data_IF_891028704268
#
_entry.id   IF_891028704268
#
_cell.length_a   1.000
_cell.length_b   1.000
_cell.length_c   1.000
_cell.angle_alpha   90.00
_cell.angle_beta   90.00
_cell.angle_gamma   90.00
#
_symmetry.space_group_name_H-M   'P 1'
#
loop_
_entity.id
_entity.type
_entity.pdbx_description
1 polymer ?
#
# COMPACT_ATOMS: atom_id res chain seq x y z
N UNK A 1 -3.43 2.12 0.33
CA UNK A 1 -2.42 2.40 -1.58
C UNK A 1 -2.36 3.31 -2.16
N UNK A 2 -1.44 4.13 -2.12
CA UNK A 2 -1.17 5.00 -2.94
C UNK A 2 -1.61 4.96 -4.31
N UNK A 3 -1.82 6.37 -5.31
CA UNK A 3 -1.64 6.29 -6.49
C UNK A 3 -0.44 6.08 -7.21
N UNK A 4 -1.24 5.24 -8.49
CA UNK A 4 0.24 4.77 -9.51
C UNK A 4 1.27 5.74 -9.56
N UNK A 5 1.04 6.88 -9.88
CA UNK A 5 2.15 8.20 -9.81
C UNK A 5 2.77 8.52 -8.88
N UNK A 6 2.67 8.15 -7.90
CA UNK A 6 2.92 8.29 -6.41
C UNK A 6 4.39 7.29 -6.45
N UNK A 7 5.54 8.22 -5.73
CA UNK A 7 6.83 7.86 -6.28
C UNK A 7 6.96 6.58 -5.07
N UNK A 8 6.60 6.83 -3.82
CA UNK A 8 6.60 5.89 -2.82
C UNK A 8 5.93 4.54 -3.07
N UNK A 9 4.79 4.78 -4.07
CA UNK A 9 3.99 3.49 -4.39
C UNK A 9 4.86 2.67 -6.09
N UNK A 10 5.29 3.73 -6.76
CA UNK A 10 5.85 3.02 -7.94
C UNK A 10 7.31 2.04 -7.17
N UNK A 11 8.12 2.97 -6.02
CA UNK A 11 9.04 1.97 -5.45
C UNK A 11 8.81 0.98 -4.91
N UNK A 12 7.53 0.76 -4.15
CA UNK A 12 7.30 -0.73 -3.43
C UNK A 12 6.75 -1.50 -4.64
N UNK A 13 6.04 -1.19 -5.27
CA UNK A 13 5.38 -2.13 -6.46
C UNK A 13 6.73 -2.52 -7.29
N UNK A 14 7.91 -2.05 -7.87
CA UNK A 14 8.81 -2.40 -8.21
C UNK A 14 9.85 -3.26 -7.45
N UNK A 15 10.03 -2.76 -6.02
CA UNK A 15 11.21 -3.35 -5.68
C UNK A 15 10.65 -4.19 -4.72
N UNK A 16 9.57 -4.20 -4.40
CA UNK A 16 9.19 -5.33 -3.24
C UNK A 16 8.63 -6.53 -3.65
N UNK A 17 7.42 -5.59 -5.06
CA UNK A 17 6.57 -6.89 -5.25
C UNK A 17 6.51 -7.37 -7.04
N UNK A 18 7.97 -6.87 -7.29
CA UNK A 18 8.21 -7.06 -8.48
C UNK A 18 7.67 -6.59 -9.56
N UNK A 19 6.52 -6.19 -9.44
CA UNK A 19 5.64 -5.60 -10.56
C UNK A 19 5.57 -3.97 -10.89
N UNK A 20 5.12 -3.77 -12.00
CA UNK A 20 4.72 -2.17 -12.30
C UNK A 20 3.40 -1.53 -11.74
N UNK A 21 2.76 -0.65 -11.60
CA UNK A 21 1.91 0.24 -10.30
C UNK A 21 0.48 -0.17 -11.41
N UNK A 22 0.46 0.05 -12.45
CA UNK A 22 -0.63 -0.25 -13.83
C UNK A 22 -0.80 -1.94 -13.48
N UNK A 23 0.14 -3.05 -13.54
CA UNK A 23 0.20 -4.30 -13.52
C UNK A 23 -0.49 -4.40 -11.74
N UNK A 24 -0.29 -4.47 -10.88
CA UNK A 24 -0.87 -4.25 -9.65
C UNK A 24 -2.23 -3.78 -9.41
N UNK A 25 -2.80 -2.78 -9.97
CA UNK A 25 -4.09 -2.09 -9.88
C UNK A 25 -4.76 -3.30 -10.96
N UNK A 26 -4.37 -3.61 -12.28
CA UNK A 26 -4.79 -4.43 -13.33
C UNK A 26 -4.89 -5.82 -11.89
N UNK A 27 -4.24 -6.43 -11.44
CA UNK A 27 -4.44 -7.60 -10.54
C UNK A 27 -5.56 -7.52 -9.64
N UNK A 28 -5.59 -6.65 -9.05
CA UNK A 28 -6.61 -6.07 -7.84
C UNK A 28 -8.58 -5.69 -8.77
N UNK A 29 -8.16 -5.19 -9.83
CA UNK A 29 -9.14 -4.93 -10.62
C UNK A 29 -10.17 -6.31 -10.90
N UNK A 30 -9.02 -7.75 -11.34
CA UNK A 30 -9.43 -8.78 -11.82
C UNK A 30 -9.94 -9.66 -10.65
N UNK A 31 -9.47 -10.00 -9.31
CA UNK A 31 -9.84 -10.02 -7.98
C UNK A 31 -11.29 -9.59 -7.77
N UNK A 32 -11.46 -7.96 -7.65
CA UNK A 32 -12.72 -7.43 -7.40
C UNK A 32 -13.88 -8.00 -8.09
N UNK A 33 -13.28 -7.54 -9.77
CA UNK A 33 -14.80 -7.90 -10.94
C UNK A 33 -14.90 -9.56 -10.51
N UNK A 34 -14.07 -10.31 -10.87
CA UNK A 34 -14.48 -12.19 -10.35
C UNK A 34 -15.20 -12.15 -8.93
N UNK A 35 -15.08 -10.86 -8.02
CA UNK A 35 -16.04 -11.10 -6.39
C UNK A 35 -14.94 -12.18 -5.86
N UNK A 36 -13.69 -12.23 -6.02
CA UNK A 36 -13.11 -13.60 -5.64
C UNK A 36 -12.10 -12.05 -3.97
N UNK A 37 -12.09 -11.15 -3.57
CA UNK A 37 -11.55 -10.33 -3.18
C UNK A 37 -11.71 -9.27 -2.92
N UNK A 38 -10.92 -8.39 -2.14
CA UNK A 38 -11.16 -7.01 -1.74
C UNK A 38 -10.12 -6.18 -2.30
N UNK A 39 -9.75 -5.19 -3.15
CA UNK A 39 -9.02 -4.25 -3.31
C UNK A 39 -8.57 -3.33 -1.70
N UNK A 40 -7.42 -3.42 -1.43
CA UNK A 40 -6.88 -2.63 -0.61
C UNK A 40 -7.61 -0.64 -0.60
N UNK A 41 -8.06 -0.68 0.34
CA UNK A 41 -8.35 1.27 0.44
C UNK A 41 -7.22 2.19 -0.13
N UNK A 42 -7.78 2.89 -0.87
CA UNK A 42 -6.88 3.53 -1.62
C UNK A 42 -6.78 5.30 -0.62
N UNK A 43 -5.58 5.57 -0.70
CA UNK A 43 -5.27 6.97 0.39
C UNK A 43 -4.47 7.90 -0.96
N UNK A 44 -4.86 8.92 -0.57
CA UNK A 44 -3.78 9.98 -1.16
C UNK A 44 -2.21 10.68 -0.73
N UNK A 45 -2.03 10.06 0.28
CA UNK A 45 -0.92 10.74 0.65
C UNK A 45 -0.09 9.64 2.24
N UNK A 46 0.91 9.90 2.80
CA UNK A 46 1.69 9.01 3.27
C UNK A 46 1.35 9.27 4.56
N UNK A 47 0.94 10.65 4.55
CA UNK A 47 0.43 10.79 6.10
C UNK A 47 -1.38 10.60 6.47
N UNK A 48 -2.30 10.47 5.20
CA UNK A 48 -3.19 9.79 5.01
C UNK A 48 -2.88 8.13 5.79
N UNK A 49 -1.72 7.40 4.84
CA UNK A 49 -1.84 6.40 5.19
C UNK A 49 -1.23 5.43 6.64
N UNK A 50 -0.43 6.34 6.74
CA UNK A 50 -0.32 6.25 8.48
C UNK A 50 -0.91 6.61 9.38
N UNK A 51 -2.13 7.21 8.84
CA UNK A 51 -3.63 7.73 9.81
C UNK A 51 -4.16 6.27 9.94
N UNK A 52 -4.51 5.70 8.79
CA UNK A 52 -5.52 4.37 8.42
C UNK A 52 -4.37 3.39 9.11
N UNK A 53 -3.32 3.30 9.08
CA UNK A 53 -2.43 1.75 9.63
C UNK A 53 -2.80 1.66 11.26
N UNK A 54 -2.59 3.41 11.79
CA UNK A 54 -2.40 3.52 13.53
C UNK A 54 -3.69 3.20 14.11
N UNK A 55 -4.41 3.62 13.29
CA UNK A 55 -6.09 3.75 13.75
C UNK A 55 -7.08 2.21 13.00
N UNK A 56 -6.90 1.44 12.46
CA UNK A 56 -7.23 0.46 12.28
C UNK A 56 -6.38 -0.70 12.34
N UNK A 57 -7.15 -1.46 12.88
CA UNK A 57 -6.13 -2.70 13.94
C UNK A 57 -6.07 -4.11 12.77
N UNK A 58 -4.90 -4.35 12.41
CA UNK A 58 -4.60 -5.35 11.20
C UNK A 58 -4.82 -5.01 10.25
N UNK A 59 -4.20 -3.67 9.77
CA UNK A 59 -4.17 -3.08 8.22
C UNK A 59 -2.65 -2.71 8.12
N UNK A 60 -2.31 -3.18 6.92
CA UNK A 60 -0.71 -2.75 6.72
C UNK A 60 -0.55 -1.68 5.48
N UNK A 61 0.09 -1.60 5.10
CA UNK A 61 0.74 -0.59 3.98
C UNK A 61 2.39 -0.01 4.09
N UNK A 62 2.74 1.41 3.03
CA UNK A 62 3.84 1.04 2.87
C UNK A 62 4.67 2.59 2.95
N UNK A 63 5.30 3.19 4.08
CA UNK A 63 5.98 4.49 4.42
C UNK A 63 7.43 4.74 3.90
N UNK A 64 7.70 5.91 3.75
CA UNK A 64 8.95 6.36 4.14
C UNK A 64 9.64 6.10 5.29
N UNK A 65 10.43 5.87 5.44
CA UNK A 65 11.11 6.11 7.37
C UNK A 65 10.97 7.49 7.76
N UNK A 66 10.89 8.24 7.09
CA UNK A 66 10.89 9.63 7.30
C UNK A 66 9.52 10.20 8.26
N UNK A 67 8.26 9.22 7.76
CA UNK A 67 6.93 8.95 7.91
C UNK A 67 6.59 8.25 8.89
N UNK A 68 7.68 7.64 9.68
CA UNK A 68 7.02 6.78 10.59
C UNK A 68 7.02 7.52 12.10
N UNK A 69 6.26 7.06 12.74
CA UNK A 69 6.23 7.16 14.16
C UNK A 69 5.89 5.95 14.81
N UNK A 70 5.82 6.09 16.51
CA UNK A 70 5.59 4.97 17.39
C UNK A 70 4.26 4.27 17.80
N UNK A 71 3.29 5.12 16.31
CA UNK A 71 1.92 4.36 16.49
C UNK A 71 1.92 3.09 15.59
N UNK A 72 2.49 2.63 15.01
CA UNK A 72 2.94 1.50 14.06
C UNK A 72 4.17 1.35 14.32
N UNK A 73 4.09 0.04 13.72
CA UNK A 73 5.34 -1.59 13.86
C UNK A 73 5.68 -1.63 12.30
N UNK A 74 6.94 -1.75 12.79
CA UNK A 74 7.94 -1.68 11.12
C UNK A 74 7.83 -3.24 11.15
N UNK A 75 7.55 -4.46 9.67
CA UNK A 75 7.68 -5.50 9.30
C UNK A 75 8.89 -5.79 8.57
N UNK A 76 9.97 -6.24 8.99
CA UNK A 76 10.96 -6.78 8.10
C UNK A 76 10.61 -8.13 7.39
N UNK A 77 10.63 -7.97 5.96
CA UNK A 77 10.23 -8.58 4.96
C UNK A 77 11.72 -8.99 4.39
N UNK A 78 12.48 -10.62 4.85
CA UNK A 78 13.71 -11.20 4.14
C UNK A 78 13.50 -11.75 3.02
#
# INVERSE_FOLDING_TARGET
MLPNDHPVHERFAKQRLSVYPHQLQLSWDRVVFSGTGQAPTKVISQSEMLERIATTPGSLGYLDREHLDDRVQVISME
#
